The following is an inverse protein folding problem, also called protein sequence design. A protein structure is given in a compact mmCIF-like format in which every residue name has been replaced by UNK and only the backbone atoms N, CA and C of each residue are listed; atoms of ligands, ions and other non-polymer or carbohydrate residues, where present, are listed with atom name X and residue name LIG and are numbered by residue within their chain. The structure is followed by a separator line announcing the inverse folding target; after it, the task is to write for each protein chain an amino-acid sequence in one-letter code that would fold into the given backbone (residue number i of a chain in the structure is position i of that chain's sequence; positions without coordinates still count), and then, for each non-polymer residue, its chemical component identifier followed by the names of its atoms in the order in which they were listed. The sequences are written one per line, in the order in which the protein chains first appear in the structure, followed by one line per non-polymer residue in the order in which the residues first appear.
data_IF_629256332487
#
_entry.id   IF_629256332487
#
_cell.length_a   1.000
_cell.length_b   1.000
_cell.length_c   1.000
_cell.angle_alpha   90.00
_cell.angle_beta   90.00
_cell.angle_gamma   90.00
#
_symmetry.space_group_name_H-M   'P 1'
#
loop_
_entity.id
_entity.type
_entity.pdbx_description
1 polymer ?
#
# COMPACT_ATOMS: atom_id res chain seq x y z
N UNK A 1 -3.44 -29.47 -12.27
CA UNK A 1 -2.99 -29.13 -11.08
C UNK A 1 -1.70 -29.27 -10.86
N UNK A 2 -1.03 -30.73 -11.37
CA UNK A 2 0.89 -30.66 -11.67
C UNK A 2 1.19 -29.57 -12.23
N UNK A 3 0.84 -29.30 -12.93
CA UNK A 3 1.58 -28.26 -14.44
C UNK A 3 1.90 -26.94 -13.40
N UNK A 4 0.83 -26.00 -12.65
CA UNK A 4 0.87 -25.21 -11.94
C UNK A 4 1.67 -25.01 -10.59
N UNK A 5 1.59 -26.46 -9.91
CA UNK A 5 2.76 -26.10 -9.45
C UNK A 5 4.08 -26.33 -9.04
N UNK A 6 4.58 -26.63 -10.40
CA UNK A 6 5.55 -27.35 -10.83
C UNK A 6 6.43 -25.76 -11.60
N UNK A 7 5.20 -24.63 -12.23
CA UNK A 7 5.75 -23.71 -12.92
C UNK A 7 5.66 -22.64 -11.42
N UNK A 8 4.80 -23.01 -10.50
CA UNK A 8 5.26 -21.91 -9.33
C UNK A 8 6.58 -21.87 -8.61
N UNK A 9 7.21 -23.64 -8.76
CA UNK A 9 8.42 -23.84 -8.14
C UNK A 9 9.33 -23.12 -8.96
N UNK A 10 9.50 -23.31 -10.60
CA UNK A 10 10.53 -22.76 -11.35
C UNK A 10 10.49 -21.02 -11.59
N UNK A 11 9.12 -20.49 -11.05
CA UNK A 11 9.38 -19.17 -11.26
C UNK A 11 10.09 -18.47 -9.91
N UNK A 12 11.16 -17.45 -10.24
CA UNK A 12 11.95 -16.82 -9.45
C UNK A 12 10.96 -16.34 -8.21
N UNK A 13 11.56 -16.43 -6.86
CA UNK A 13 10.71 -15.81 -6.11
C UNK A 13 11.33 -14.35 -5.92
N UNK A 14 10.19 -13.69 -5.23
CA UNK A 14 10.40 -12.27 -5.15
C UNK A 14 11.51 -11.70 -4.20
N UNK A 15 12.21 -10.62 -4.74
CA UNK A 15 13.22 -10.19 -3.91
C UNK A 15 12.52 -9.29 -2.81
N UNK A 16 11.88 -8.72 -3.44
CA UNK A 16 11.53 -7.16 -2.53
C UNK A 16 9.52 -6.86 -2.40
N UNK A 17 9.32 -6.24 -1.88
CA UNK A 17 7.69 -6.13 -1.73
C UNK A 17 7.43 -4.62 -1.39
N UNK A 18 6.54 -3.97 -2.45
CA UNK A 18 6.17 -2.90 -2.92
C UNK A 18 4.26 -2.80 -2.08
N UNK A 19 4.53 -1.88 -1.08
CA UNK A 19 2.57 -1.66 -0.72
C UNK A 19 2.27 -0.43 -1.23
N UNK A 20 1.61 -0.22 -2.07
CA UNK A 20 0.96 1.28 -2.58
C UNK A 20 -0.08 1.54 -1.73
N UNK A 21 -0.68 2.82 -1.21
CA UNK A 21 -1.54 3.08 -0.31
C UNK A 21 -2.16 4.26 -1.17
N UNK A 22 -3.02 4.44 -1.90
CA UNK A 22 -4.09 4.98 -2.28
C UNK A 22 -4.66 6.49 -1.65
N UNK A 23 -5.18 6.74 -2.96
CA UNK A 23 -5.37 8.57 -2.18
C UNK A 23 -6.75 8.59 -2.08
N UNK A 24 -7.90 9.59 -1.91
CA UNK A 24 -9.04 9.69 -1.84
C UNK A 24 -9.78 9.18 -3.26
N UNK A 25 -10.56 8.67 -3.31
CA UNK A 25 -10.98 8.97 -4.65
C UNK A 25 -11.34 7.54 -5.54
N UNK A 26 -12.09 7.64 -6.58
CA UNK A 26 -12.71 6.34 -7.46
C UNK A 26 -11.61 5.90 -7.95
N UNK A 27 -10.10 6.22 -8.33
CA UNK A 27 -9.19 5.13 -8.77
C UNK A 27 -8.61 4.23 -7.33
N UNK A 28 -8.50 4.66 -6.52
CA UNK A 28 -8.20 3.75 -5.28
C UNK A 28 -6.77 2.79 -5.39
N UNK A 29 -6.60 1.62 -5.35
CA UNK A 29 -5.58 0.75 -5.31
C UNK A 29 -5.05 0.94 -6.94
N UNK A 30 -5.99 1.37 -7.95
CA UNK A 30 -5.47 1.35 -9.28
C UNK A 30 -4.55 2.25 -10.00
N UNK A 31 -4.53 3.35 -8.76
CA UNK A 31 -3.54 4.59 -9.22
C UNK A 31 -1.95 4.00 -9.65
N UNK A 32 -1.85 2.83 -8.87
CA UNK A 32 -0.30 2.27 -9.50
C UNK A 32 -0.20 1.29 -9.98
N UNK A 33 -1.26 0.50 -11.07
CA UNK A 33 -1.10 -0.23 -11.85
C UNK A 33 0.26 -0.25 -12.98
N UNK A 34 0.47 0.80 -13.66
CA UNK A 34 2.00 0.78 -14.10
C UNK A 34 3.31 0.83 -13.22
N UNK A 35 3.13 0.93 -12.06
CA UNK A 35 4.24 0.35 -11.19
C UNK A 35 3.94 -0.89 -11.25
N UNK A 36 2.83 -1.25 -10.86
CA UNK A 36 2.50 -2.95 -10.61
C UNK A 36 2.75 -4.18 -11.79
N UNK A 37 2.64 -3.55 -13.09
CA UNK A 37 3.13 -3.64 -14.26
C UNK A 37 4.67 -3.72 -14.47
N UNK A 38 5.12 -2.63 -14.35
CA UNK A 38 6.93 -2.43 -14.29
C UNK A 38 7.34 -3.77 -13.42
N UNK A 39 7.34 -3.54 -11.77
CA UNK A 39 7.88 -4.40 -11.28
C UNK A 39 7.90 -5.65 -11.10
N UNK A 40 7.01 -6.48 -11.49
CA UNK A 40 6.31 -7.82 -12.07
C UNK A 40 7.51 -8.43 -13.02
N UNK A 41 8.38 -7.73 -13.86
CA UNK A 41 9.62 -8.17 -14.55
C UNK A 41 10.54 -7.75 -13.93
N UNK A 42 10.40 -6.72 -12.50
CA UNK A 42 12.09 -6.61 -11.36
C UNK A 42 12.00 -8.06 -10.63
N UNK A 43 11.03 -8.97 -10.67
CA UNK A 43 11.06 -9.93 -9.08
C UNK A 43 10.65 -9.06 -8.14
N UNK A 44 9.66 -7.91 -8.37
CA UNK A 44 9.21 -7.66 -7.22
C UNK A 44 7.84 -7.34 -6.91
N UNK A 45 7.18 -7.97 -6.16
CA UNK A 45 5.73 -8.31 -5.73
C UNK A 45 4.90 -6.77 -5.62
N UNK A 46 4.15 -5.93 -5.92
CA UNK A 46 3.36 -4.89 -5.92
C UNK A 46 1.94 -5.34 -5.04
N UNK A 47 1.70 -5.11 -3.83
CA UNK A 47 0.76 -5.38 -3.47
C UNK A 47 -0.22 -4.14 -3.33
N UNK A 48 -1.20 -3.85 -3.85
CA UNK A 48 -2.22 -2.77 -4.12
C UNK A 48 -3.55 -3.50 -3.15
N UNK A 49 -4.29 -2.63 -2.58
CA UNK A 49 -5.33 -2.99 -1.90
C UNK A 49 -6.42 -1.35 -1.66
N UNK A 50 -7.52 -1.95 -1.21
CA UNK A 50 -8.29 -0.86 -0.95
C UNK A 50 -8.87 0.01 0.42
N UNK A 51 -8.13 0.75 0.64
CA UNK A 51 -8.35 1.45 2.19
C UNK A 51 -9.93 0.93 2.66
N UNK A 52 -10.91 1.47 2.04
CA UNK A 52 -11.85 1.43 2.02
C UNK A 52 -13.10 0.66 0.85
N UNK A 53 -14.32 0.42 0.88
CA UNK A 53 -15.42 0.29 0.15
C UNK A 53 -15.63 1.10 -0.30
N UNK A 54 -15.94 1.62 -1.64
CA UNK A 54 -16.46 2.81 -2.63
C UNK A 54 -18.10 2.60 -2.88
N UNK A 55 -18.62 1.25 -2.64
CA UNK A 55 -19.61 1.00 -2.58
C UNK A 55 -20.48 1.04 -1.30
N UNK A 56 -19.81 1.40 0.17
CA UNK A 56 -20.63 1.01 1.14
C UNK A 56 -20.19 2.18 1.58
N UNK A 57 -21.49 3.03 1.94
CA UNK A 57 -21.34 4.70 2.19
C UNK A 57 -21.06 4.37 3.56
N UNK A 58 -21.23 3.37 4.97
CA UNK A 58 -20.79 3.41 5.79
C UNK A 58 -19.50 3.27 6.35
N UNK A 59 -18.74 2.90 4.99
CA UNK A 59 -17.23 2.63 5.38
C UNK A 59 -16.59 3.82 5.03
N UNK A 60 -16.42 4.68 6.35
CA UNK A 60 -15.93 6.27 6.30
C UNK A 60 -15.31 6.46 7.41
N UNK A 61 -15.25 5.66 8.37
CA UNK A 61 -14.13 5.66 9.38
C UNK A 61 -12.52 5.43 9.41
N UNK A 62 -11.85 6.71 9.10
CA UNK A 62 -10.82 6.51 8.86
C UNK A 62 -9.61 5.82 9.93
N UNK A 63 -10.07 5.09 11.23
CA UNK A 63 -9.56 4.55 11.94
C UNK A 63 -9.27 2.82 11.50
N UNK A 64 -10.73 2.85 10.49
CA UNK A 64 -10.98 1.36 9.72
C UNK A 64 -9.93 1.25 8.80
N UNK A 65 -9.37 2.17 7.78
CA UNK A 65 -8.50 2.89 6.33
C UNK A 65 -7.37 2.01 7.50
N UNK A 66 -6.79 2.70 8.14
CA UNK A 66 -5.96 2.88 9.43
C UNK A 66 -5.16 1.33 9.40
N UNK A 67 -6.67 0.30 10.04
CA UNK A 67 -6.03 -0.50 10.50
C UNK A 67 -6.12 -1.56 9.60
N UNK A 68 -6.96 -1.53 8.14
CA UNK A 68 -6.56 -1.99 7.33
C UNK A 68 -4.88 -1.95 6.75
N UNK A 69 -4.73 -0.76 6.14
CA UNK A 69 -3.35 -0.79 5.85
C UNK A 69 -2.19 -1.41 6.60
N UNK A 70 -2.66 -1.21 8.35
CA UNK A 70 -1.54 -1.76 9.49
C UNK A 70 -1.58 -3.46 8.82
N UNK A 71 -2.80 -3.96 8.31
CA UNK A 71 -2.97 -5.21 8.71
C UNK A 71 -1.77 -5.96 7.37
N UNK A 72 -2.19 -5.26 6.38
CA UNK A 72 -1.32 -5.33 4.89
C UNK A 72 0.04 -5.17 5.56
N UNK A 73 0.23 -4.09 5.94
CA UNK A 73 2.08 -3.79 5.98
C UNK A 73 2.28 -4.76 6.83
N UNK A 74 1.75 -5.10 8.53
CA UNK A 74 2.03 -5.82 8.89
C UNK A 74 2.26 -7.68 8.47
N UNK A 75 1.30 -8.28 6.99
CA UNK A 75 1.41 -9.43 6.95
C UNK A 75 2.55 -9.12 5.70
N UNK A 76 3.02 -8.41 5.01
CA UNK A 76 3.90 -8.03 4.33
C UNK A 76 5.27 -8.19 4.91
N UNK A 77 5.48 -7.47 6.00
CA UNK A 77 6.73 -7.66 7.05
C UNK A 77 6.98 -8.85 7.32
N UNK A 78 6.15 -9.49 7.39
CA UNK A 78 6.30 -11.10 8.33
C UNK A 78 6.96 -12.16 7.39
N UNK A 79 6.91 -11.80 5.92
CA UNK A 79 7.64 -12.35 4.63
C UNK A 79 9.05 -12.06 4.85
N UNK A 80 9.66 -11.36 5.55
CA UNK A 80 11.28 -10.91 6.18
C UNK A 80 11.86 -10.85 4.42
N UNK A 81 11.33 -9.93 3.92
CA UNK A 81 11.72 -9.52 2.54
C UNK A 81 11.82 -7.78 2.82
N UNK A 82 12.39 -6.91 1.67
CA UNK A 82 12.69 -5.64 2.00
C UNK A 82 11.15 -5.26 1.41
N UNK A 83 10.43 -4.58 2.54
CA UNK A 83 9.30 -3.87 2.52
C UNK A 83 9.01 -2.30 1.82
N UNK A 84 8.76 -1.97 0.65
CA UNK A 84 8.87 -0.29 0.62
C UNK A 84 7.06 0.42 0.14
N UNK A 85 7.35 1.10 0.86
CA UNK A 85 6.21 1.90 1.07
C UNK A 85 5.70 2.83 -0.03
N UNK A 86 4.93 3.12 -0.63
CA UNK A 86 4.60 4.36 -1.86
C UNK A 86 2.83 4.76 -1.37
N UNK A 87 2.98 6.04 -0.91
CA UNK A 87 1.69 6.93 -0.67
C UNK A 87 1.04 7.57 -1.66
N UNK A 88 -0.51 8.00 -2.16
CA UNK A 88 -0.27 8.92 -2.87
C UNK A 88 -1.54 9.83 -2.33
N UNK A 89 -1.78 11.26 -1.75
CA UNK A 89 -2.05 12.02 -1.38
C UNK A 89 -2.30 11.82 0.32
N UNK A 90 -3.89 11.13 0.40
CA UNK A 90 -3.98 10.94 1.93
C UNK A 90 -3.35 9.82 2.16
N UNK A 91 -3.31 8.73 1.18
CA UNK A 91 -2.29 7.19 1.11
C UNK A 91 -0.66 7.73 1.88
N UNK A 92 -0.56 8.95 1.14
CA UNK A 92 1.03 9.49 1.57
C UNK A 92 1.25 9.51 3.26
N UNK A 93 0.45 10.46 3.54
CA UNK A 93 -0.06 10.33 4.97
C UNK A 93 -0.05 8.80 5.94
N UNK A 94 -0.59 8.27 5.27
CA UNK A 94 -0.79 7.17 5.90
C UNK A 94 0.36 6.10 6.30
N UNK A 95 0.84 6.13 4.78
CA UNK A 95 2.17 5.64 4.66
C UNK A 95 3.33 6.08 5.18
N UNK A 96 3.30 7.57 5.49
CA UNK A 96 4.46 7.98 6.59
C UNK A 96 4.05 7.23 7.86
N UNK A 97 2.93 7.47 8.48
CA UNK A 97 2.81 6.59 9.51
C UNK A 97 3.09 5.12 10.35
N UNK A 98 2.72 4.52 8.97
CA UNK A 98 2.97 3.48 8.99
C UNK A 98 4.41 3.07 8.88
N UNK A 99 5.37 4.00 8.22
CA UNK A 99 7.11 3.67 8.26
C UNK A 99 7.29 3.68 9.65
N UNK A 100 7.02 4.75 10.30
CA UNK A 100 7.28 5.53 11.84
C UNK A 100 7.10 4.30 13.04
N UNK A 101 6.07 3.14 12.31
CA UNK A 101 5.63 1.71 12.98
C UNK A 101 6.79 0.45 12.86
N UNK A 102 6.69 0.47 11.57
CA UNK A 102 7.02 -0.91 10.99
C UNK A 102 8.30 -0.76 10.14
N UNK A 103 9.28 -1.92 10.25
CA UNK A 103 10.49 -1.95 9.46
C UNK A 103 10.94 -1.53 8.22
N UNK A 104 10.29 -0.63 7.22
CA UNK A 104 10.26 -0.43 5.79
C UNK A 104 11.86 0.18 5.74
N UNK A 105 11.69 -0.38 4.33
CA UNK A 105 13.24 0.63 3.87
C UNK A 105 13.22 1.42 3.20
N UNK A 106 12.18 1.65 2.77
CA UNK A 106 11.91 3.29 1.81
C UNK A 106 10.38 3.54 2.01
N UNK A 107 10.40 5.20 2.11
CA UNK A 107 8.68 5.26 1.84
C UNK A 107 8.99 6.93 0.60
N UNK A 108 8.12 6.26 -0.15
CA UNK A 108 7.99 7.06 -1.31
C UNK A 108 6.72 8.14 -1.37
N UNK A 109 6.45 9.07 -1.31
CA UNK A 109 5.46 9.94 -0.98
C UNK A 109 5.22 10.43 -2.41
N UNK A 110 4.13 10.81 -3.18
CA UNK A 110 3.53 11.17 -4.05
C UNK A 110 2.53 11.91 -3.38
N UNK A 111 2.52 13.66 -3.89
CA UNK A 111 1.31 14.80 -3.81
C UNK A 111 0.92 14.52 -2.19
N UNK A 112 1.99 14.08 -1.17
CA UNK A 112 1.20 13.55 -0.04
C UNK A 112 0.42 14.60 0.31
N UNK A 113 -0.80 14.43 1.36
CA UNK A 113 -1.82 15.63 1.57
C UNK A 113 -1.58 16.13 3.39
N UNK A 114 -0.29 16.28 3.53
CA UNK A 114 0.05 16.70 5.14
C UNK A 114 -0.79 18.06 5.50
N UNK A 115 -0.87 18.94 4.24
CA UNK A 115 -1.29 20.47 4.59
C UNK A 115 -2.90 20.59 4.20
N UNK A 116 -3.49 19.40 3.72
CA UNK A 116 -5.33 19.15 3.33
C UNK A 116 -5.58 18.81 5.32
N UNK A 117 -4.12 17.79 5.96
CA UNK A 117 -4.94 17.10 7.28
C UNK A 117 -4.05 17.96 8.21
N UNK A 118 -4.05 19.02 8.42
CA UNK A 118 -3.61 20.12 9.54
C UNK A 118 -5.00 20.39 10.35
N UNK A 119 -4.89 20.25 11.46
CA UNK A 119 -5.86 19.29 11.80
C UNK A 119 -6.11 20.57 13.01
N UNK A 120 -4.77 21.68 13.22
CA UNK A 120 -5.30 23.28 13.81
C UNK A 120 -6.45 23.15 12.80
N UNK A 121 -6.38 23.65 11.36
CA UNK A 121 -7.28 24.26 10.86
C UNK A 121 -7.96 23.61 10.53
N UNK A 122 -8.20 21.98 10.78
CA UNK A 122 -9.79 21.58 10.55
C UNK A 122 -10.82 21.87 12.15
N UNK A 123 -9.81 21.80 13.21
CA UNK A 123 -10.28 22.20 14.82
C UNK A 123 -10.71 23.46 14.71
N UNK A 124 -10.00 24.60 13.46
CA UNK A 124 -10.93 25.83 13.99
C UNK A 124 -11.77 26.38 12.91
#
# INVERSE_FOLDING_TARGET
MKKKGLLRLLQPKPKAVIITIHGYGRRRSHEMDNLAAWAKDERVDVIQFDLYDLFDEEDCDPKQWLMRAESVVRTQCARKLPVYLVGFSMGGVIASWLASRYPIEKLALIAPAFTYLDLGKAAG
#
